data_IF_524965686911
#
_entry.id   IF_524965686911
#
_cell.length_a   1.000
_cell.length_b   1.000
_cell.length_c   1.000
_cell.angle_alpha   90.00
_cell.angle_beta   90.00
_cell.angle_gamma   90.00
#
_symmetry.space_group_name_H-M   'P 1'
#
loop_
_entity.id
_entity.type
_entity.pdbx_description
1 polymer ?
#
# COMPACT_ATOMS: atom_id res chain seq x y z
N UNK A 1 -10.84 0.40 15.27
CA UNK A 1 -10.05 1.36 14.46
C UNK A 1 -10.45 1.44 13.29
N UNK A 2 -10.85 2.57 12.10
CA UNK A 2 -11.51 2.06 10.84
C UNK A 2 -10.56 2.07 9.56
N UNK A 3 -10.43 1.79 8.39
CA UNK A 3 -9.43 1.81 7.18
C UNK A 3 -9.01 3.08 6.91
N UNK A 4 -10.31 4.08 7.00
CA UNK A 4 -9.90 5.46 6.65
C UNK A 4 -8.23 5.87 8.08
N UNK A 5 -8.25 5.29 8.99
CA UNK A 5 -7.75 5.94 10.12
C UNK A 5 -6.22 5.09 9.92
N UNK A 6 -6.19 4.28 9.52
CA UNK A 6 -5.26 3.57 8.95
C UNK A 6 -4.29 4.51 7.40
N UNK A 7 -5.43 4.84 6.33
CA UNK A 7 -5.31 5.42 5.23
C UNK A 7 -4.51 6.81 5.92
N UNK A 8 -5.05 7.25 6.77
CA UNK A 8 -4.46 8.59 7.44
C UNK A 8 -3.09 9.19 8.05
N UNK A 9 -2.98 8.16 8.48
CA UNK A 9 -1.16 7.59 9.16
C UNK A 9 -0.49 7.17 7.97
N UNK A 10 -0.64 6.57 7.16
CA UNK A 10 -0.15 5.97 6.01
C UNK A 10 0.25 7.51 5.37
N UNK A 11 -0.87 8.43 4.85
CA UNK A 11 -0.91 9.26 4.12
C UNK A 11 0.74 10.07 4.98
N UNK A 12 0.19 10.45 6.15
CA UNK A 12 1.01 11.12 6.97
C UNK A 12 2.37 10.76 7.30
N UNK A 13 2.72 9.47 7.49
CA UNK A 13 4.22 8.94 7.42
C UNK A 13 4.53 9.03 6.32
N UNK A 14 4.07 8.81 5.42
CA UNK A 14 4.85 8.94 3.65
C UNK A 14 5.21 10.33 3.35
N UNK A 15 4.05 11.46 3.57
CA UNK A 15 4.89 12.36 3.85
C UNK A 15 5.58 12.97 4.32
N UNK A 16 5.94 12.87 5.64
CA UNK A 16 6.93 13.07 6.71
C UNK A 16 8.33 12.15 6.08
N UNK A 17 8.51 11.11 5.54
CA UNK A 17 9.61 10.88 4.32
C UNK A 17 9.67 11.58 3.48
N UNK A 18 8.90 12.92 2.81
CA UNK A 18 9.22 13.59 1.80
C UNK A 18 8.50 12.96 0.56
N UNK A 19 7.43 11.77 0.74
CA UNK A 19 6.95 11.20 -0.67
C UNK A 19 5.47 11.50 -0.47
N UNK A 20 4.72 10.76 -1.44
CA UNK A 20 3.42 10.91 -1.60
C UNK A 20 2.39 9.77 -1.40
N UNK A 21 1.51 9.32 -1.22
CA UNK A 21 1.07 7.93 -1.52
C UNK A 21 -0.60 8.45 -1.83
N UNK A 22 -0.46 8.71 -3.48
CA UNK A 22 -2.19 8.89 -3.99
C UNK A 22 -2.67 7.61 -4.06
N UNK A 23 -4.27 7.72 -3.92
CA UNK A 23 -4.93 6.70 -4.24
C UNK A 23 -5.06 5.73 -5.73
N UNK A 24 -4.77 4.77 -5.71
CA UNK A 24 -4.75 4.24 -6.94
C UNK A 24 -6.11 2.92 -7.14
N UNK A 25 -6.24 4.18 -8.66
CA UNK A 25 -7.11 3.17 -9.26
C UNK A 25 -7.07 3.30 -10.80
N UNK A 26 -7.44 1.93 -11.56
CA UNK A 26 -7.13 1.84 -13.07
C UNK A 26 -8.27 1.54 -13.66
N UNK A 27 -9.11 2.18 -14.31
CA UNK A 27 -9.96 1.68 -15.02
C UNK A 27 -10.10 0.58 -15.99
N UNK A 28 -10.88 -0.44 -15.39
CA UNK A 28 -10.74 -1.42 -16.77
C UNK A 28 -10.17 -2.90 -15.70
N UNK A 29 -9.37 -2.24 -14.60
CA UNK A 29 -8.20 -3.50 -14.10
C UNK A 29 -8.54 -3.18 -12.62
N UNK A 30 -10.07 -3.85 -12.29
CA UNK A 30 -10.56 -4.19 -10.97
C UNK A 30 -9.03 -4.68 -9.70
N UNK A 31 -9.96 -4.30 -8.60
CA UNK A 31 -8.65 -5.11 -7.75
C UNK A 31 -7.23 -4.76 -7.24
N UNK A 32 -7.42 -3.44 -8.09
CA UNK A 32 -5.82 -2.83 -7.41
C UNK A 32 -5.75 -2.60 -6.24
N UNK A 33 -4.67 -2.34 -5.39
CA UNK A 33 -3.94 -2.22 -4.08
C UNK A 33 -4.67 -0.28 -4.19
N UNK A 34 -5.21 -0.39 -3.01
CA UNK A 34 -5.70 1.16 -2.41
C UNK A 34 -4.35 2.30 -2.64
N UNK A 35 -3.57 2.44 -2.79
CA UNK A 35 -2.81 3.38 -2.31
C UNK A 35 -1.18 3.34 -3.39
N UNK A 36 -0.82 4.00 -3.99
CA UNK A 36 0.93 3.69 -5.10
C UNK A 36 1.39 4.95 -3.46
N UNK A 37 2.34 4.00 -3.06
CA UNK A 37 3.46 4.94 -1.87
C UNK A 37 5.21 5.13 -2.84
N UNK A 38 5.30 6.06 -2.99
CA UNK A 38 5.79 6.69 -4.16
C UNK A 38 7.36 7.77 -2.93
N UNK A 39 8.24 7.35 -2.56
CA UNK A 39 9.38 7.85 -1.72
C UNK A 39 10.44 8.40 -2.68
N UNK A 40 10.84 9.14 -2.06
CA UNK A 40 12.39 9.90 -3.20
C UNK A 40 13.78 9.31 -3.42
N UNK A 41 14.44 9.32 -4.56
CA UNK A 41 14.68 8.06 -4.96
C UNK A 41 14.25 7.36 -5.85
N UNK A 42 13.37 7.25 -6.18
CA UNK A 42 12.00 6.60 -6.87
C UNK A 42 11.97 5.29 -6.74
N UNK A 43 11.81 5.24 -5.46
CA UNK A 43 11.63 3.64 -4.42
C UNK A 43 9.87 4.08 -4.52
N UNK A 44 9.23 3.00 -4.64
CA UNK A 44 7.89 2.53 -4.56
C UNK A 44 7.51 1.30 -3.82
N UNK A 45 6.24 1.34 -3.83
CA UNK A 45 5.27 0.32 -3.67
C UNK A 45 3.32 0.20 -3.42
N UNK A 46 3.03 -0.67 -3.96
CA UNK A 46 1.87 -0.93 -3.87
C UNK A 46 1.16 -1.15 -2.38
N UNK A 47 -0.22 -0.32 -1.67
CA UNK A 47 -0.09 -0.99 -0.22
C UNK A 47 -1.67 -0.85 -0.47
N UNK A 48 -2.16 -1.97 -0.37
CA UNK A 48 -4.07 -2.56 0.07
C UNK A 48 -4.07 -2.27 1.77
N UNK A 49 -5.13 -1.73 2.07
CA UNK A 49 -5.40 -0.94 3.30
C UNK A 49 -6.29 -2.24 3.82
N UNK A 50 -6.63 -2.74 4.80
CA UNK A 50 -7.96 -3.09 5.41
C UNK A 50 -7.84 -3.09 6.93
N UNK A 51 -9.32 -2.69 6.97
CA UNK A 51 -9.86 -3.05 8.61
C UNK A 51 -8.78 -4.47 9.34
N UNK A 52 -8.15 -3.99 10.90
CA UNK A 52 -7.57 -5.07 11.26
C UNK A 52 -8.52 -6.57 11.39
N UNK A 53 -7.77 -7.29 10.47
CA UNK A 53 -7.76 -8.54 11.25
C UNK A 53 -9.19 -9.20 9.59
N UNK A 54 -8.93 -8.23 9.02
CA UNK A 54 -9.44 -8.50 7.53
C UNK A 54 -8.76 -8.69 6.32
N UNK A 55 -9.22 -9.52 5.89
CA UNK A 55 -8.54 -10.60 4.45
C UNK A 55 -8.70 -9.39 3.41
N UNK A 56 -7.72 -9.21 2.43
CA UNK A 56 -8.27 -8.81 0.66
C UNK A 56 -9.28 -9.91 0.17
N UNK A 57 -9.97 -9.68 -0.50
CA UNK A 57 -11.21 -10.06 -1.48
C UNK A 57 -10.22 -10.64 -2.46
N UNK A 58 -10.81 -12.15 -2.88
CA UNK A 58 -10.12 -13.18 -3.98
C UNK A 58 -9.47 -12.07 -5.15
N UNK A 59 -10.50 -11.38 -5.79
CA UNK A 59 -10.05 -10.17 -6.84
C UNK A 59 -8.43 -9.65 -6.27
N UNK A 60 -8.79 -8.83 -5.68
CA UNK A 60 -7.29 -8.01 -4.90
C UNK A 60 -6.09 -9.15 -4.81
N UNK A 61 -6.37 -10.56 -4.14
CA UNK A 61 -5.36 -11.32 -3.86
C UNK A 61 -5.06 -11.75 -5.35
N UNK A 62 -5.60 -11.93 -6.26
CA UNK A 62 -5.25 -12.10 -7.81
C UNK A 62 -4.26 -11.32 -8.17
N UNK A 63 -4.74 -9.85 -7.97
CA UNK A 63 -4.29 -8.37 -8.51
C UNK A 63 -2.72 -8.75 -8.07
N UNK A 64 -2.42 -8.89 -6.53
CA UNK A 64 -1.64 -8.71 -5.86
C UNK A 64 -0.66 -9.59 -6.44
N UNK A 65 -1.03 -10.85 -6.74
CA UNK A 65 0.04 -11.96 -7.18
C UNK A 65 0.09 -11.73 -8.67
N UNK A 66 -0.48 -11.15 -9.44
CA UNK A 66 0.31 -10.22 -10.65
C UNK A 66 1.18 -9.68 -10.52
N UNK A 67 1.33 -8.50 -9.99
CA UNK A 67 1.76 -7.26 -9.10
C UNK A 67 3.15 -7.89 -8.74
N UNK A 68 3.10 -8.96 -7.82
CA UNK A 68 4.16 -9.43 -7.63
C UNK A 68 5.27 -10.22 -8.73
N UNK A 69 4.37 -10.84 -9.15
CA UNK A 69 4.87 -11.70 -10.45
C UNK A 69 5.91 -10.93 -11.48
N UNK A 70 5.14 -9.60 -11.51
CA UNK A 70 5.96 -8.66 -12.00
C UNK A 70 7.34 -8.10 -11.72
N UNK A 71 7.36 -8.11 -10.36
CA UNK A 71 8.78 -8.00 -9.34
C UNK A 71 7.98 -6.40 -9.05
N UNK A 72 6.97 -6.29 -8.83
CA UNK A 72 6.41 -5.24 -7.65
C UNK A 72 6.29 -5.61 -6.37
N UNK A 73 6.44 -4.48 -5.62
CA UNK A 73 6.25 -4.92 -4.61
C UNK A 73 4.89 -4.42 -4.12
N UNK A 74 4.15 -5.44 -2.96
CA UNK A 74 2.97 -5.39 -2.51
C UNK A 74 2.42 -5.80 -1.13
N UNK A 75 2.10 -4.70 -0.84
CA UNK A 75 1.85 -4.68 0.78
C UNK A 75 0.55 -4.81 1.42
N UNK A 76 -0.32 -5.18 2.26
CA UNK A 76 -1.22 -5.34 2.71
C UNK A 76 -0.84 -5.06 4.13
N UNK A 77 -1.99 -3.86 4.69
CA UNK A 77 -1.66 -2.75 5.96
C UNK A 77 -2.93 -2.98 6.52
N UNK A 78 -3.14 -3.61 7.82
CA UNK A 78 -4.22 -3.63 8.32
C UNK A 78 -4.75 -3.38 9.87
N UNK A 79 -3.13 -2.85 10.16
CA UNK A 79 -2.94 -2.00 11.44
C UNK A 79 -1.55 -0.79 11.41
N UNK A 80 -2.04 -0.01 12.10
CA UNK A 80 -0.99 1.40 12.29
C UNK A 80 0.71 0.94 12.39
N UNK A 81 0.93 -0.01 13.41
CA UNK A 81 1.59 -0.46 13.84
C UNK A 81 2.74 -0.95 12.77
N UNK A 82 2.27 -1.29 11.37
CA UNK A 82 2.45 -1.97 10.63
C UNK A 82 3.62 -1.03 9.26
N UNK A 83 2.83 0.18 9.48
CA UNK A 83 3.19 1.20 8.68
C UNK A 83 4.75 1.37 8.74
N UNK A 84 4.92 1.95 9.77
CA UNK A 84 7.13 2.17 9.70
C UNK A 84 7.36 0.90 8.64
N UNK A 85 6.99 -0.10 9.48
CA UNK A 85 7.85 -1.39 9.01
C UNK A 85 7.42 -1.33 7.38
N UNK A 86 6.95 -0.94 6.98
CA UNK A 86 6.56 -1.01 5.58
C UNK A 86 6.96 -0.37 4.68
N UNK A 87 7.08 0.99 5.17
CA UNK A 87 7.32 1.98 4.22
C UNK A 87 9.16 2.20 4.87
N UNK A 88 9.50 1.36 5.45
CA UNK A 88 11.56 1.46 5.43
C UNK A 88 11.68 0.51 4.58
N UNK A 89 10.66 -1.01 4.34
CA UNK A 89 11.04 -2.04 3.53
C UNK A 89 10.74 -1.46 1.77
N UNK A 90 10.35 -0.33 1.64
CA UNK A 90 10.19 0.56 0.44
C UNK A 90 11.40 1.63 0.08
N UNK A 91 11.96 2.04 1.76
CA UNK A 91 12.87 2.95 1.63
C UNK A 91 14.27 2.48 1.48
N UNK A 92 14.56 1.32 2.09
CA UNK A 92 15.83 0.69 1.90
C UNK A 92 15.91 -0.14 0.94
N UNK A 93 15.40 -0.10 -0.57
CA UNK A 93 15.57 -0.45 -1.73
C UNK A 93 16.66 0.39 -2.68
#
# INVERSE_FOLDING_TARGET
MYERTIEQKLAARVKAMGGIAPKFTSPGFDGMPDRLVLLPGGRMGFVELKTPGKKPRALQLARHRLLRRLGFKVYVIDGIEQIDSVLEEIDHE
#
